data_IF_215919383271
#
_entry.id   IF_215919383271
#
_cell.length_a   1.000
_cell.length_b   1.000
_cell.length_c   1.000
_cell.angle_alpha   90.00
_cell.angle_beta   90.00
_cell.angle_gamma   90.00
#
_symmetry.space_group_name_H-M   'P 1'
#
loop_
_entity.id
_entity.type
_entity.pdbx_description
1 polymer ?
#
# COMPACT_ATOMS: atom_id res chain seq x y z
N UNK A 1 -6.93 1.10 -15.95
CA UNK A 1 -6.29 1.79 -14.59
C UNK A 1 -5.86 0.99 -13.72
N UNK A 2 -5.10 0.92 -13.01
CA UNK A 2 -4.26 -0.49 -12.36
C UNK A 2 -3.94 0.34 -10.90
N UNK A 3 -4.36 -0.20 -9.89
CA UNK A 3 -3.80 0.23 -8.48
C UNK A 3 -2.69 -0.51 -8.00
N UNK A 4 -1.75 -0.07 -7.46
CA UNK A 4 -0.96 -0.89 -7.57
C UNK A 4 -0.10 -0.18 -5.65
N UNK A 5 -0.44 -1.78 -5.11
CA UNK A 5 0.82 -1.67 -3.34
C UNK A 5 1.82 -1.92 -3.30
N UNK A 6 2.72 -1.19 -2.76
CA UNK A 6 3.81 -1.99 -2.80
C UNK A 6 4.29 -1.49 -1.50
N UNK A 7 5.16 -2.72 -0.44
CA UNK A 7 5.12 -2.27 0.93
C UNK A 7 6.53 -2.82 1.13
N UNK A 8 7.29 -2.33 1.83
CA UNK A 8 8.47 -3.04 2.26
C UNK A 8 8.15 -3.55 3.66
N UNK A 9 8.60 -4.92 3.57
CA UNK A 9 8.59 -5.48 4.89
C UNK A 9 9.63 -5.33 5.44
N UNK A 10 11.06 -5.00 5.18
CA UNK A 10 12.20 -5.17 5.39
C UNK A 10 12.50 -6.55 6.70
N UNK A 11 13.19 -6.13 7.40
CA UNK A 11 13.57 -7.47 8.98
C UNK A 11 12.15 -8.26 9.51
N UNK A 12 10.93 -7.39 9.25
CA UNK A 12 10.06 -8.05 9.62
C UNK A 12 9.26 -9.44 9.02
N UNK A 13 10.02 -10.03 7.42
CA UNK A 13 9.27 -10.59 6.78
C UNK A 13 9.93 -11.91 7.14
N UNK A 14 10.66 -12.33 8.38
CA UNK A 14 11.24 -13.28 8.42
C UNK A 14 10.48 -14.34 9.37
N UNK A 15 9.44 -14.12 10.24
CA UNK A 15 8.97 -14.80 10.98
C UNK A 15 7.71 -14.78 11.10
N UNK A 16 6.22 -15.24 10.20
CA UNK A 16 5.51 -15.05 10.38
C UNK A 16 4.33 -13.60 9.80
N UNK A 17 4.93 -12.85 11.16
CA UNK A 17 4.71 -11.52 11.07
C UNK A 17 4.44 -10.43 10.14
N UNK A 18 5.11 -10.83 8.89
CA UNK A 18 5.14 -10.80 7.85
C UNK A 18 3.61 -10.55 7.35
N UNK A 19 2.89 -11.57 7.21
CA UNK A 19 1.63 -11.64 6.47
C UNK A 19 0.41 -10.39 7.72
N UNK A 20 0.37 -10.79 8.91
CA UNK A 20 0.18 -9.94 9.75
C UNK A 20 -0.07 -8.76 9.77
N UNK A 21 1.36 -8.44 10.01
CA UNK A 21 1.80 -6.39 9.55
C UNK A 21 0.69 -6.31 8.10
N UNK A 22 1.13 -6.68 7.37
CA UNK A 22 0.55 -6.58 5.94
C UNK A 22 -1.19 -6.34 6.37
N UNK A 23 -1.86 -7.59 6.83
CA UNK A 23 -3.04 -7.43 7.19
C UNK A 23 -3.62 -5.80 8.06
N UNK A 24 -2.75 -5.52 8.87
CA UNK A 24 -2.40 -4.47 9.60
C UNK A 24 -2.88 -3.43 8.73
N UNK A 25 -1.63 -3.28 7.92
CA UNK A 25 -1.50 -1.93 7.25
C UNK A 25 -2.78 -1.77 6.24
N UNK A 26 -3.28 -2.64 5.49
CA UNK A 26 -4.33 -2.96 4.79
C UNK A 26 -5.85 -2.44 5.29
N UNK A 27 -6.43 -3.25 6.58
CA UNK A 27 -6.90 -2.69 7.48
C UNK A 27 -7.18 -1.31 7.64
N UNK A 28 -6.36 -0.80 8.03
CA UNK A 28 -5.95 0.85 8.59
C UNK A 28 -6.09 1.62 7.46
N UNK A 29 -5.61 1.51 6.51
CA UNK A 29 -5.68 2.06 5.06
C UNK A 29 -6.96 1.84 3.61
N UNK A 30 -7.38 0.49 4.18
CA UNK A 30 -8.47 -0.04 3.19
C UNK A 30 -9.54 0.07 4.04
N UNK A 31 -10.11 0.60 5.29
CA UNK A 31 -11.03 1.12 5.75
C UNK A 31 -11.14 2.72 5.29
N UNK A 32 -9.99 3.05 5.15
CA UNK A 32 -9.62 4.76 4.28
C UNK A 32 -9.84 5.17 3.10
N UNK A 33 -10.13 3.79 2.63
CA UNK A 33 -9.84 4.20 0.97
C UNK A 33 -11.11 4.65 0.17
N UNK A 34 -12.50 5.04 0.91
CA UNK A 34 -13.59 5.52 0.59
C UNK A 34 -13.31 7.15 0.35
N UNK A 35 -12.30 7.38 1.49
CA UNK A 35 -12.05 9.37 1.24
C UNK A 35 -11.04 9.38 -0.02
N UNK A 36 -10.55 8.55 -0.86
CA UNK A 36 -9.17 8.58 -1.57
C UNK A 36 -9.88 8.91 -3.37
N UNK A 37 -9.63 9.51 -3.95
CA UNK A 37 -10.11 9.90 -5.08
C UNK A 37 -8.89 8.50 -5.73
N UNK A 38 -9.38 7.54 -6.60
CA UNK A 38 -8.41 6.92 -7.33
C UNK A 38 -8.56 6.92 -8.46
N UNK A 39 -8.05 8.19 -8.87
CA UNK A 39 -7.56 8.55 -10.71
C UNK A 39 -6.18 8.24 -11.14
N UNK A 40 -6.14 7.90 -12.12
CA UNK A 40 -4.50 7.68 -12.97
C UNK A 40 -3.78 9.45 -12.27
N UNK A 41 -2.03 8.94 -11.48
CA UNK A 41 -1.80 9.89 -11.14
C UNK A 41 -1.99 9.74 -9.43
N UNK A 42 -2.70 9.19 -9.06
CA UNK A 42 -3.02 9.27 -7.49
C UNK A 42 -2.02 8.27 -6.97
N UNK A 43 -1.44 8.78 -5.68
CA UNK A 43 -0.52 8.04 -4.97
C UNK A 43 -0.70 8.81 -3.37
N UNK A 44 -0.44 7.88 -2.55
CA UNK A 44 0.54 8.06 -0.86
C UNK A 44 0.91 7.10 -0.25
N UNK A 45 1.84 7.55 0.69
CA UNK A 45 2.70 6.70 1.41
C UNK A 45 1.96 5.94 2.40
N UNK A 46 2.59 4.79 2.67
CA UNK A 46 1.72 4.17 3.68
C UNK A 46 2.28 4.43 4.95
N UNK A 47 2.64 4.52 6.26
CA UNK A 47 3.14 3.95 7.26
C UNK A 47 2.77 3.01 8.34
N UNK A 48 3.75 2.48 9.11
CA UNK A 48 3.40 1.73 9.69
C UNK A 48 2.72 2.15 10.97
N UNK A 49 2.53 1.15 12.60
CA UNK A 49 2.05 1.89 13.84
C UNK A 49 2.69 2.58 14.59
N UNK A 50 4.52 2.83 13.98
CA UNK A 50 5.58 3.66 14.31
C UNK A 50 5.78 4.95 13.40
N UNK A 51 4.73 5.69 12.78
CA UNK A 51 4.83 6.55 11.80
C UNK A 51 5.97 6.23 10.85
N UNK A 52 6.92 5.16 10.68
CA UNK A 52 7.37 4.58 9.80
C UNK A 52 7.34 4.89 8.30
N UNK A 53 7.67 5.39 7.27
CA UNK A 53 7.22 4.93 5.63
C UNK A 53 7.33 3.92 5.75
N UNK A 54 6.95 3.14 5.00
CA UNK A 54 6.82 1.56 4.82
C UNK A 54 6.35 1.06 3.23
N UNK A 55 6.09 2.34 2.24
CA UNK A 55 5.08 1.41 1.26
C UNK A 55 4.72 2.86 0.36
N UNK A 56 4.19 2.20 -0.20
CA UNK A 56 2.97 3.40 -1.54
C UNK A 56 1.75 2.93 -1.81
N UNK A 57 0.83 3.27 -2.40
CA UNK A 57 -0.17 2.82 -3.53
C UNK A 57 -0.09 4.33 -4.31
N UNK A 58 -0.15 3.68 -5.12
CA UNK A 58 -0.63 4.31 -6.80
C UNK A 58 -1.31 3.85 -7.77
N UNK A 59 -2.08 4.26 -8.25
CA UNK A 59 -2.48 4.53 -9.37
C UNK A 59 -2.57 4.80 -10.37
N UNK A 60 -1.46 3.95 -11.76
CA UNK A 60 -1.43 4.26 -12.72
C UNK A 60 -2.63 3.53 -14.03
N UNK A 61 -2.02 4.96 -15.02
CA UNK A 61 -2.94 4.54 -16.44
C UNK A 61 -2.16 2.68 -16.59
N UNK A 62 -3.38 2.07 -17.30
CA UNK A 62 -3.06 0.94 -17.81
C UNK A 62 -2.53 0.93 -19.35
N UNK A 63 -1.37 1.16 -19.11
CA UNK A 63 -0.29 0.90 -20.44
C UNK A 63 -1.12 -0.30 -21.09
N UNK A 64 -1.81 -0.23 -21.76
CA UNK A 64 -1.83 -1.34 -22.98
C UNK A 64 -0.72 -1.34 -23.37
N UNK A 65 0.11 -2.91 -22.66
CA UNK A 65 1.38 -3.40 -23.24
C UNK A 65 1.71 -3.22 -24.61
N UNK A 66 2.76 -2.01 -24.77
CA UNK A 66 3.51 -1.93 -26.04
C UNK A 66 5.13 -2.79 -25.67
#
# INVERSE_FOLDING_TARGET
>A
MKFLLEVDLGETASDGDAAREVGRILRYWGGNLHHCTLEPGASQELYDSEYRAVGRWSVVESGGGS
#
